data_IF_036690688012
#
_entry.id   IF_036690688012
#
_cell.length_a   1.000
_cell.length_b   1.000
_cell.length_c   1.000
_cell.angle_alpha   90.00
_cell.angle_beta   90.00
_cell.angle_gamma   90.00
#
_symmetry.space_group_name_H-M   'P 1'
#
loop_
_entity.id
_entity.type
_entity.pdbx_description
1 polymer ?
#
# COMPACT_ATOMS: atom_id res chain seq x y z
N UNK A 1 -24.90 23.55 -31.74
CA UNK A 1 -25.35 23.52 -30.14
C UNK A 1 -25.35 22.48 -29.34
N UNK A 2 -23.79 21.36 -29.29
CA UNK A 2 -23.00 21.83 -28.60
C UNK A 2 -23.40 22.33 -26.96
N UNK A 3 -22.96 21.31 -26.35
CA UNK A 3 -21.64 21.45 -25.61
C UNK A 3 -21.03 20.02 -25.42
N UNK A 4 -20.46 19.18 -25.64
CA UNK A 4 -19.40 18.60 -25.54
C UNK A 4 -18.68 18.72 -23.88
N UNK A 5 -18.86 17.90 -22.97
CA UNK A 5 -18.34 17.92 -21.90
C UNK A 5 -17.17 17.43 -22.11
N UNK A 6 -15.57 17.87 -22.47
CA UNK A 6 -14.39 17.54 -22.23
C UNK A 6 -14.56 16.92 -20.61
N UNK A 7 -14.23 16.08 -20.55
CA UNK A 7 -13.23 15.50 -18.99
C UNK A 7 -12.22 15.51 -19.79
N UNK A 8 -11.60 16.53 -20.09
CA UNK A 8 -9.81 16.72 -20.24
C UNK A 8 -9.36 17.30 -18.47
N UNK A 9 -9.22 16.23 -17.77
CA UNK A 9 -8.66 16.23 -16.28
C UNK A 9 -7.71 15.55 -15.98
N UNK A 10 -6.45 16.38 -16.10
CA UNK A 10 -5.44 15.37 -15.47
C UNK A 10 -5.84 14.11 -14.97
N UNK A 11 -5.50 12.82 -15.38
CA UNK A 11 -4.79 12.09 -14.73
C UNK A 11 -3.55 11.77 -13.86
N UNK A 12 -3.82 12.80 -13.02
CA UNK A 12 -3.21 12.43 -12.21
C UNK A 12 -2.95 11.03 -11.14
N UNK A 13 -2.02 10.29 -11.75
CA UNK A 13 -2.20 8.70 -10.94
C UNK A 13 -3.09 9.33 -9.80
N UNK A 14 -3.89 8.58 -8.90
CA UNK A 14 -4.49 9.03 -8.00
C UNK A 14 -3.37 8.14 -6.64
N UNK A 15 -2.68 9.44 -5.37
CA UNK A 15 -2.21 8.69 -4.83
C UNK A 15 -2.77 7.69 -3.53
N UNK A 16 -3.99 7.44 -3.89
CA UNK A 16 -4.86 6.77 -3.03
C UNK A 16 -4.23 4.90 -3.03
N UNK A 17 -3.26 4.55 -2.40
CA UNK A 17 -2.46 3.06 -2.29
C UNK A 17 -3.45 2.05 -1.62
N UNK A 18 -4.36 2.32 -0.70
CA UNK A 18 -5.25 1.68 -0.07
C UNK A 18 -5.88 0.23 -1.16
N UNK A 19 -5.22 -0.99 -0.34
CA UNK A 19 -6.06 -1.94 -0.28
C UNK A 19 -6.95 -2.55 0.59
N UNK A 20 -7.53 -3.53 0.31
CA UNK A 20 -7.96 -5.19 1.24
C UNK A 20 -7.27 -6.04 1.35
N UNK A 21 -6.84 -6.50 2.45
CA UNK A 21 -5.81 -7.56 2.54
C UNK A 21 -4.38 -6.76 2.78
N UNK A 22 -4.01 -5.61 2.60
CA UNK A 22 -2.29 -5.14 2.44
C UNK A 22 -2.22 -5.35 4.18
N UNK A 23 -0.72 -6.03 4.38
CA UNK A 23 -0.28 -5.74 5.70
C UNK A 23 0.30 -4.08 6.18
N UNK A 24 0.11 -3.11 6.79
CA UNK A 24 0.28 -2.21 7.06
C UNK A 24 0.95 -1.58 8.30
N UNK A 25 1.72 -0.85 8.91
CA UNK A 25 2.26 -0.31 9.54
C UNK A 25 1.33 1.11 10.53
N UNK A 26 1.16 0.92 11.51
CA UNK A 26 0.53 2.55 12.16
C UNK A 26 1.49 3.54 12.61
N UNK A 27 1.63 4.91 12.12
CA UNK A 27 2.76 5.49 12.16
C UNK A 27 1.86 6.64 13.08
N UNK A 28 0.59 6.48 13.36
CA UNK A 28 0.04 7.75 14.36
C UNK A 28 0.66 7.67 15.64
N UNK A 29 0.98 8.78 16.23
CA UNK A 29 1.42 8.85 17.91
C UNK A 29 0.58 9.26 18.83
N UNK A 30 -0.21 10.07 18.33
CA UNK A 30 -1.14 10.36 18.92
C UNK A 30 -2.82 9.33 19.25
N UNK A 31 -2.98 8.59 18.22
CA UNK A 31 -3.57 7.58 18.32
C UNK A 31 -3.69 6.36 19.64
N UNK A 32 -4.80 6.88 20.34
CA UNK A 32 -5.16 6.50 21.61
C UNK A 32 -3.98 6.26 22.82
N UNK A 33 -2.88 7.36 22.87
CA UNK A 33 -1.72 7.95 23.59
C UNK A 33 -0.63 6.92 22.89
N UNK A 34 -0.22 6.88 21.65
CA UNK A 34 0.17 5.93 20.95
C UNK A 34 0.29 4.24 21.02
N UNK A 35 -0.65 3.92 21.84
CA UNK A 35 -0.65 2.50 22.00
C UNK A 35 -0.49 1.73 20.51
N UNK A 36 -0.93 2.14 19.31
CA UNK A 36 -0.80 1.23 18.08
C UNK A 36 0.29 1.81 17.26
N UNK A 37 1.06 2.99 17.87
CA UNK A 37 2.54 3.35 16.75
C UNK A 37 3.45 2.08 16.79
N UNK A 38 4.17 2.35 15.40
CA UNK A 38 4.35 1.08 15.07
C UNK A 38 3.79 -0.55 14.92
N UNK A 39 2.44 -1.07 15.31
CA UNK A 39 1.78 -1.70 15.30
C UNK A 39 1.56 -2.43 14.10
N UNK A 40 1.65 -3.15 13.14
CA UNK A 40 1.03 -4.17 12.40
C UNK A 40 -0.51 -4.47 12.44
N UNK A 41 -1.17 -3.88 10.93
CA UNK A 41 -2.39 -4.52 10.92
C UNK A 41 -2.58 -5.23 9.73
N UNK A 42 -4.01 -5.52 9.60
CA UNK A 42 -4.09 -5.68 8.43
C UNK A 42 -5.64 -4.97 7.58
N UNK A 43 -5.58 -4.66 6.54
CA UNK A 43 -6.71 -3.83 5.97
C UNK A 43 -7.72 -4.81 5.39
N UNK A 44 -9.13 -4.76 6.24
CA UNK A 44 -10.27 -5.51 6.16
C UNK A 44 -10.94 -4.44 5.05
N UNK A 45 -11.23 -3.30 5.32
CA UNK A 45 -12.13 -2.70 4.52
C UNK A 45 -11.91 -1.51 4.71
N UNK A 46 -12.28 -0.62 3.09
CA UNK A 46 -11.84 0.42 2.48
C UNK A 46 -13.20 0.92 2.90
N UNK A 47 -13.04 2.32 3.33
CA UNK A 47 -14.53 3.15 3.45
C UNK A 47 -14.41 4.08 2.80
N UNK A 48 -13.61 4.85 2.23
CA UNK A 48 -13.14 5.77 0.94
C UNK A 48 -11.61 5.50 0.81
N UNK A 49 -11.34 6.27 -0.65
CA UNK A 49 -10.37 6.09 -1.36
C UNK A 49 -8.94 6.46 -0.59
N UNK A 50 -9.63 7.38 0.89
CA UNK A 50 -8.09 7.19 1.89
C UNK A 50 -8.40 7.07 3.39
N UNK A 51 -9.97 5.83 3.83
CA UNK A 51 -9.99 5.50 4.69
C UNK A 51 -10.30 4.37 4.90
N UNK A 52 -10.14 3.49 5.38
CA UNK A 52 -10.02 2.07 5.90
C UNK A 52 -9.77 1.71 7.73
N UNK A 53 -10.59 0.29 7.68
CA UNK A 53 -10.93 -0.59 8.83
C UNK A 53 -9.50 -1.27 9.10
N UNK A 54 -8.65 -1.15 9.85
CA UNK A 54 -7.21 -1.75 9.75
C UNK A 54 -7.39 -2.60 11.20
N UNK A 55 -7.18 -3.93 10.82
CA UNK A 55 -6.92 -4.97 12.02
C UNK A 55 -6.23 -5.00 12.63
N UNK A 56 -5.81 -4.82 13.71
CA UNK A 56 -4.02 -4.92 14.67
C UNK A 56 -3.56 -6.72 14.57
N UNK A 57 -2.81 -7.07 14.14
CA UNK A 57 -2.26 -7.89 14.34
C UNK A 57 -2.15 -8.62 15.29
N UNK A 58 -1.47 -8.03 16.98
CA UNK A 58 -1.43 -8.22 17.86
C UNK A 58 -2.09 -8.50 18.98
N UNK A 59 -3.25 -7.54 18.61
CA UNK A 59 -4.49 -7.37 19.75
C UNK A 59 -5.90 -7.69 19.28
N UNK A 60 -6.11 -7.88 17.66
CA UNK A 60 -7.25 -8.02 17.36
C UNK A 60 -8.03 -7.01 17.16
N UNK A 61 -7.82 -5.90 17.32
CA UNK A 61 -8.38 -4.27 17.70
C UNK A 61 -8.73 -3.87 16.22
N UNK A 62 -9.77 -3.09 15.89
CA UNK A 62 -10.38 -2.57 14.69
C UNK A 62 -10.38 -1.25 14.92
N UNK A 63 -9.90 -0.48 13.87
CA UNK A 63 -9.20 0.88 13.66
C UNK A 63 -9.69 1.44 12.83
N UNK A 64 -10.39 2.74 12.23
CA UNK A 64 -10.44 3.38 11.40
C UNK A 64 -9.45 4.25 10.94
N UNK A 65 -8.83 4.52 10.21
CA UNK A 65 -7.37 5.14 9.87
C UNK A 65 -7.46 5.32 8.72
N UNK A 66 -6.97 6.91 8.51
CA UNK A 66 -6.71 7.64 7.08
C UNK A 66 -5.04 7.24 6.63
N UNK A 67 -5.22 6.85 5.38
CA UNK A 67 -3.85 6.47 4.57
C UNK A 67 -2.74 7.11 5.05
N UNK A 68 -2.46 8.15 5.52
CA UNK A 68 -1.50 9.22 6.02
C UNK A 68 -1.17 8.75 7.49
N UNK A 69 -2.14 8.37 8.37
CA UNK A 69 -1.59 7.54 9.86
C UNK A 69 -0.88 5.81 9.27
N UNK A 70 -0.66 5.53 8.12
CA UNK A 70 -0.22 4.19 7.84
C UNK A 70 1.49 4.40 6.91
N UNK A 71 1.65 3.06 7.00
CA UNK A 71 2.77 3.09 5.67
C UNK A 71 2.33 1.64 5.79
N UNK A 72 3.24 1.42 4.28
CA UNK A 72 3.38 0.61 3.33
C UNK A 72 4.64 -0.54 4.41
N UNK A 73 4.25 -1.75 4.39
CA UNK A 73 5.32 -2.71 4.45
C UNK A 73 6.00 -3.57 3.53
N UNK A 74 7.10 -3.63 3.55
CA UNK A 74 8.07 -4.39 2.66
C UNK A 74 8.18 -5.33 3.36
N UNK A 75 7.75 -6.94 2.79
CA UNK A 75 8.27 -8.08 3.41
C UNK A 75 9.64 -8.78 3.48
N UNK A 76 9.86 -10.11 4.27
CA UNK A 76 11.27 -10.41 3.53
C UNK A 76 11.41 -10.98 2.04
N UNK A 77 12.38 -11.19 1.09
CA UNK A 77 12.33 -11.69 0.39
C UNK A 77 11.75 -12.94 0.11
N UNK A 78 11.05 -13.56 -0.81
CA UNK A 78 10.60 -14.69 -1.89
C UNK A 78 9.19 -14.17 -0.88
N UNK A 79 8.82 -13.34 -0.77
CA UNK A 79 7.31 -13.22 -0.46
C UNK A 79 6.49 -12.28 -1.20
N UNK A 80 5.04 -12.60 -1.08
CA UNK A 80 4.25 -12.11 -1.83
C UNK A 80 3.71 -10.69 -1.73
N UNK A 81 3.57 -9.47 -2.68
CA UNK A 81 3.63 -8.38 -2.03
C UNK A 81 2.11 -7.93 -3.45
N UNK A 82 2.25 -7.33 -3.22
CA UNK A 82 1.37 -6.04 -4.23
C UNK A 82 1.39 -4.94 -4.21
N UNK A 83 1.65 -4.18 -6.16
CA UNK A 83 1.99 -2.95 -6.32
C UNK A 83 0.63 -2.05 -5.82
N UNK A 84 1.09 -0.98 -5.52
CA UNK A 84 -0.23 -0.04 -4.73
C UNK A 84 0.00 0.98 -5.55
N UNK A 85 0.95 1.72 -5.91
CA UNK A 85 1.16 2.74 -7.27
C UNK A 85 1.99 2.54 -8.28
N UNK A 86 1.89 3.63 -9.28
CA UNK A 86 2.48 3.62 -10.44
C UNK A 86 2.08 2.74 -11.53
N UNK A 87 2.74 2.49 -12.56
CA UNK A 87 2.70 1.65 -13.81
C UNK A 87 2.42 0.36 -13.86
N UNK A 88 2.72 -0.41 -12.40
CA UNK A 88 2.00 -2.08 -11.60
C UNK A 88 1.12 -2.11 -10.94
N UNK A 89 0.38 -0.72 -10.76
CA UNK A 89 -0.88 -0.85 -9.60
C UNK A 89 -1.51 -1.86 -10.02
N UNK A 90 -2.34 -2.54 -8.82
CA UNK A 90 -2.85 -3.48 -8.71
C UNK A 90 -2.28 -5.08 -9.23
N UNK A 91 -1.74 -5.11 -9.47
CA UNK A 91 -0.32 -6.32 -9.72
C UNK A 91 0.27 -7.01 -8.60
N UNK A 92 0.46 -8.32 -8.47
CA UNK A 92 0.96 -9.10 -7.73
C UNK A 92 2.19 -9.47 -8.02
N UNK A 93 3.51 -9.31 -7.12
CA UNK A 93 4.59 -10.14 -7.43
C UNK A 93 5.47 -10.65 -5.69
N UNK A 94 6.27 -11.16 -6.63
CA UNK A 94 7.56 -11.76 -5.22
C UNK A 94 8.58 -10.82 -5.39
N UNK A 95 9.28 -10.09 -3.80
CA UNK A 95 9.73 -9.66 -3.40
C UNK A 95 11.15 -10.38 -3.81
N UNK A 96 12.00 -9.79 -4.85
CA UNK A 96 13.43 -11.17 -4.81
C UNK A 96 14.63 -10.23 -4.42
N UNK A 97 14.63 -9.16 -3.80
CA UNK A 97 15.53 -8.48 -3.24
C UNK A 97 15.12 -7.15 -2.63
N UNK A 98 16.08 -6.47 -1.72
CA UNK A 98 15.90 -4.76 -1.48
C UNK A 98 17.23 -4.75 -1.42
N UNK A 99 17.66 -3.77 -2.54
CA UNK A 99 18.58 -2.75 -2.64
C UNK A 99 19.03 -2.25 -1.36
N UNK A 100 20.24 -2.66 -0.21
CA UNK A 100 21.05 -1.74 1.00
C UNK A 100 21.30 -1.00 0.81
N UNK A 101 21.44 -0.52 -0.73
CA UNK A 101 22.08 1.02 -0.89
C UNK A 101 20.84 2.28 -0.90
N UNK A 102 20.20 1.89 -2.24
CA UNK A 102 18.88 2.35 -2.44
C UNK A 102 17.79 2.14 -2.23
N UNK A 103 17.58 1.58 -1.47
CA UNK A 103 16.42 0.93 -1.00
C UNK A 103 15.20 0.37 -1.91
N UNK A 104 15.57 0.51 -3.28
CA UNK A 104 15.15 0.13 -4.31
C UNK A 104 14.87 -2.11 -4.30
N UNK A 105 12.99 -1.89 -4.58
CA UNK A 105 12.56 -3.31 -4.15
C UNK A 105 12.56 -4.26 -5.52
N UNK A 106 13.66 -5.25 -6.04
CA UNK A 106 13.18 -5.69 -7.29
C UNK A 106 12.31 -7.00 -7.10
N UNK A 107 11.10 -6.80 -8.00
CA UNK A 107 10.02 -7.70 -7.69
C UNK A 107 10.14 -8.71 -9.30
N UNK A 108 9.64 -9.50 -8.94
CA UNK A 108 9.25 -10.32 -10.21
C UNK A 108 7.35 -10.85 -10.17
N UNK A 109 6.99 -9.69 -11.48
CA UNK A 109 5.24 -9.38 -11.60
C UNK A 109 5.17 -10.79 -11.25
N UNK A 110 4.04 -11.50 -11.12
CA UNK A 110 3.27 -12.38 -11.20
C UNK A 110 2.68 -12.98 -12.08
N UNK A 111 1.94 -11.95 -13.66
CA UNK A 111 1.27 -11.84 -14.45
C UNK A 111 2.37 -12.09 -16.12
N UNK A 112 3.42 -11.90 -16.18
CA UNK A 112 3.98 -12.04 -17.08
C UNK A 112 5.72 -12.51 -16.93
N UNK A 113 5.74 -12.86 -15.48
CA UNK A 113 7.29 -12.67 -14.91
C UNK A 113 8.08 -11.82 -15.18
N UNK A 114 8.22 -10.64 -15.24
CA UNK A 114 9.10 -9.60 -15.51
C UNK A 114 9.97 -9.09 -14.38
N UNK A 115 10.69 -9.15 -14.27
CA UNK A 115 11.33 -8.71 -13.48
C UNK A 115 11.51 -6.91 -13.22
N UNK A 116 10.90 -6.00 -12.08
CA UNK A 116 11.11 -4.43 -11.88
C UNK A 116 11.64 -4.35 -10.93
N UNK A 117 12.23 -3.13 -10.94
CA UNK A 117 12.49 -1.96 -9.59
C UNK A 117 11.52 -0.65 -9.52
N UNK A 118 11.10 -1.04 -8.01
CA UNK A 118 9.92 -0.20 -7.09
C UNK A 118 10.36 0.55 -6.21
N UNK A 119 9.78 0.83 -5.75
CA UNK A 119 10.43 2.20 -4.06
C UNK A 119 9.53 1.15 -3.08
N UNK A 120 10.08 1.26 -2.02
CA UNK A 120 9.41 0.86 -0.70
C UNK A 120 7.91 1.54 -0.57
N UNK A 121 8.16 2.52 -1.26
CA UNK A 121 6.26 3.26 -1.32
C UNK A 121 5.36 2.51 -1.78
N UNK A 122 5.50 2.09 -3.35
CA UNK A 122 4.97 2.00 -4.13
C UNK A 122 4.50 0.20 -4.10
N UNK A 123 5.14 -0.78 -3.04
CA UNK A 123 4.69 -1.57 -2.88
C UNK A 123 4.23 -2.20 -1.58
N UNK A 124 3.36 -3.30 -1.20
CA UNK A 124 3.12 -3.83 0.08
C UNK A 124 2.81 -4.80 0.14
N UNK A 125 3.23 -5.56 1.34
CA UNK A 125 3.02 -7.15 2.04
C UNK A 125 1.52 -7.48 1.61
N UNK A 126 1.03 -8.02 1.43
CA UNK A 126 -0.05 -9.15 1.94
C UNK A 126 -0.25 -10.16 2.88
#
# INVERSE_FOLDING_TARGET
KESAHHHNGDERASDAWLTKGLIVKVLNKGLCDGKYYKSKGEIRKIISPYVCHVKILKTGDVLELDQEDLQTVTPANGRIIQVVLGQYRDQFGVLKNVDVTTGECTIILEVNKEEVKLRPEDICKV
#
